data_IF_402636233744
#
_entry.id   IF_402636233744
#
_cell.length_a   1.000
_cell.length_b   1.000
_cell.length_c   1.000
_cell.angle_alpha   90.00
_cell.angle_beta   90.00
_cell.angle_gamma   90.00
#
_symmetry.space_group_name_H-M   'P 1'
#
loop_
_entity.id
_entity.type
_entity.pdbx_description
1 polymer ?
#
# COMPACT_ATOMS: atom_id res chain seq x y z
N UNK A 1 18.09 -2.20 22.74
CA UNK A 1 19.29 -1.42 22.08
C UNK A 1 18.95 -0.64 20.45
N UNK A 2 18.76 0.63 20.58
CA UNK A 2 18.41 1.35 19.36
C UNK A 2 19.68 1.15 18.44
N UNK A 3 19.39 0.76 17.37
CA UNK A 3 20.18 0.55 15.60
C UNK A 3 20.32 2.03 15.02
N UNK A 4 20.40 2.96 15.96
CA UNK A 4 20.78 4.23 14.85
C UNK A 4 22.38 3.33 14.32
N UNK A 5 22.07 3.24 12.63
CA UNK A 5 23.42 2.75 12.55
C UNK A 5 24.20 4.35 12.03
N UNK A 6 25.44 4.42 12.91
CA UNK A 6 26.52 5.05 12.32
C UNK A 6 27.14 5.27 10.89
N UNK A 7 26.88 4.31 10.32
CA UNK A 7 27.17 4.20 8.76
C UNK A 7 26.41 4.85 7.69
N UNK A 8 26.59 5.61 6.83
CA UNK A 8 25.70 5.83 5.68
C UNK A 8 25.60 4.91 4.77
N UNK A 9 26.11 3.39 4.97
CA UNK A 9 25.40 2.47 4.09
C UNK A 9 24.55 1.76 3.89
N UNK A 10 23.35 1.31 3.56
CA UNK A 10 21.87 1.21 3.95
C UNK A 10 22.17 -0.38 4.22
N UNK A 11 21.62 -0.88 5.37
CA UNK A 11 21.35 -1.68 6.49
C UNK A 11 20.68 -2.62 5.53
N UNK A 12 20.74 -3.79 4.93
CA UNK A 12 20.35 -4.64 4.41
C UNK A 12 19.24 -5.60 5.76
N UNK A 13 18.74 -5.17 5.81
CA UNK A 13 17.47 -5.97 6.74
C UNK A 13 16.51 -7.32 5.91
N UNK A 14 17.01 -8.28 6.70
CA UNK A 14 16.22 -9.58 6.50
C UNK A 14 14.72 -9.40 7.20
N UNK A 15 14.15 -10.35 6.43
CA UNK A 15 12.52 -10.68 6.66
C UNK A 15 11.90 -10.64 8.39
N UNK A 16 12.23 -11.63 9.19
CA UNK A 16 12.11 -11.92 10.21
C UNK A 16 12.99 -10.61 11.21
N UNK A 17 13.81 -9.72 10.51
CA UNK A 17 14.23 -8.47 11.70
C UNK A 17 13.36 -7.18 11.29
N UNK A 18 12.79 -7.40 10.21
CA UNK A 18 12.16 -6.12 9.77
C UNK A 18 10.72 -6.27 10.21
N UNK A 19 9.94 -7.75 10.24
CA UNK A 19 8.76 -8.11 11.06
C UNK A 19 9.05 -7.72 12.68
N UNK A 20 10.19 -8.54 13.39
CA UNK A 20 10.41 -8.05 14.91
C UNK A 20 10.33 -5.85 15.07
N UNK A 21 11.06 -5.44 14.53
CA UNK A 21 11.55 -3.97 14.30
C UNK A 21 9.93 -3.56 13.89
N UNK A 22 8.92 -3.87 13.23
CA UNK A 22 7.70 -3.55 13.34
C UNK A 22 6.89 -3.74 14.60
N UNK A 23 6.90 -4.93 15.03
CA UNK A 23 6.08 -4.87 16.14
C UNK A 23 7.01 -5.06 17.11
N UNK A 24 7.94 -4.77 17.41
CA UNK A 24 8.68 -3.42 18.63
C UNK A 24 7.64 -2.45 18.42
N UNK A 25 7.60 -1.44 17.57
CA UNK A 25 7.29 -0.24 16.98
C UNK A 25 5.97 -0.07 17.71
N UNK A 26 4.83 -1.12 17.11
CA UNK A 26 3.80 -0.98 17.35
C UNK A 26 3.71 -0.93 19.08
N UNK A 27 4.34 -1.99 19.63
CA UNK A 27 3.99 -2.29 21.12
C UNK A 27 4.69 -1.45 22.27
N UNK A 28 6.06 -0.91 21.65
CA UNK A 28 6.88 -0.27 22.43
C UNK A 28 6.55 1.50 22.24
N UNK A 29 5.50 1.93 20.95
CA UNK A 29 5.33 2.81 21.39
C UNK A 29 4.43 3.47 21.64
N UNK A 30 4.19 4.60 22.53
CA UNK A 30 2.67 4.98 23.07
C UNK A 30 2.36 6.10 22.44
N UNK A 31 1.17 4.92 21.26
CA UNK A 31 0.32 5.52 20.53
C UNK A 31 -0.86 6.13 20.95
N UNK A 32 -1.43 6.53 22.27
CA UNK A 32 -2.27 7.25 22.97
C UNK A 32 -3.81 6.56 22.58
N UNK A 33 -4.77 7.29 22.59
CA UNK A 33 -6.39 6.75 22.25
C UNK A 33 -6.26 7.38 20.50
N UNK A 34 -6.11 6.48 19.78
CA UNK A 34 -6.86 6.75 18.52
C UNK A 34 -8.09 6.04 17.84
N UNK A 35 -8.36 6.82 17.06
CA UNK A 35 -9.43 6.38 16.29
C UNK A 35 -9.03 5.49 15.17
N UNK A 36 -7.98 6.16 14.60
CA UNK A 36 -7.47 4.80 13.64
C UNK A 36 -6.00 5.39 13.60
N UNK A 37 -5.10 3.99 12.76
CA UNK A 37 -4.02 3.87 12.70
C UNK A 37 -3.76 3.44 11.26
N UNK A 38 -3.08 4.32 10.50
CA UNK A 38 -2.99 3.81 9.27
C UNK A 38 -1.11 3.22 8.84
N UNK A 39 -1.04 1.79 8.01
CA UNK A 39 -0.24 1.37 8.29
C UNK A 39 0.46 1.36 6.93
N UNK A 40 1.50 2.16 6.56
CA UNK A 40 2.01 1.86 5.15
C UNK A 40 3.08 0.68 4.97
N UNK A 41 2.74 -0.09 4.45
CA UNK A 41 2.98 -1.90 4.46
C UNK A 41 3.87 -1.77 2.96
N UNK A 42 5.41 -2.74 3.10
CA UNK A 42 5.88 -2.64 2.24
C UNK A 42 5.73 -2.88 0.76
N UNK A 43 5.90 -2.68 0.07
CA UNK A 43 5.63 -2.97 -1.43
C UNK A 43 5.94 -4.70 -1.61
N UNK A 44 4.96 -5.18 -2.21
CA UNK A 44 5.63 -6.92 -2.68
C UNK A 44 4.34 -7.73 -2.91
N UNK A 45 4.36 -9.19 -2.44
CA UNK A 45 3.49 -10.03 -2.33
C UNK A 45 3.68 -11.03 -2.28
N UNK A 46 5.41 -10.91 -1.42
CA UNK A 46 6.60 -12.31 -1.12
C UNK A 46 5.86 -12.60 0.24
N UNK A 47 6.34 -14.07 0.96
CA UNK A 47 5.84 -14.63 1.89
C UNK A 47 6.39 -13.69 3.67
N UNK A 48 7.12 -12.95 3.34
CA UNK A 48 7.61 -11.87 4.28
C UNK A 48 6.58 -11.05 4.45
N UNK A 49 5.84 -10.56 3.97
CA UNK A 49 5.07 -9.18 3.61
C UNK A 49 3.89 -10.30 4.15
N UNK A 50 3.17 -11.53 3.62
CA UNK A 50 2.11 -12.13 3.85
C UNK A 50 2.55 -12.18 5.92
N UNK A 51 3.39 -12.60 6.40
CA UNK A 51 3.75 -12.54 7.57
C UNK A 51 3.78 -11.71 8.76
N UNK A 52 4.18 -10.56 8.57
CA UNK A 52 4.24 -9.50 8.46
C UNK A 52 2.14 -9.08 8.33
N UNK A 53 2.05 -9.08 7.50
CA UNK A 53 0.41 -8.91 7.85
C UNK A 53 -0.77 -9.45 8.47
N UNK A 54 -0.08 -11.13 8.39
CA UNK A 54 -0.68 -12.03 9.82
C UNK A 54 -0.63 -11.35 10.92
N UNK A 55 0.41 -10.90 11.44
CA UNK A 55 1.02 -10.15 12.89
C UNK A 55 0.29 -8.93 13.05
N UNK A 56 0.09 -8.16 12.21
CA UNK A 56 -0.29 -6.91 12.58
C UNK A 56 -1.84 -6.90 12.81
N UNK A 57 -2.50 -5.86 13.87
CA UNK A 57 -3.83 -6.12 13.92
C UNK A 57 -4.69 -5.25 12.91
N UNK A 58 -4.37 -5.94 12.00
CA UNK A 58 -5.31 -5.11 10.75
C UNK A 58 -7.24 -5.43 10.42
N UNK A 59 -8.05 -4.36 10.14
CA UNK A 59 -9.20 -4.25 10.19
C UNK A 59 -9.66 -4.18 8.91
N UNK A 60 -9.16 -3.90 8.19
CA UNK A 60 -9.25 -3.46 6.70
C UNK A 60 -8.07 -2.97 5.80
N UNK A 61 -8.04 -3.24 4.40
CA UNK A 61 -6.82 -2.59 3.53
C UNK A 61 -7.42 -1.84 2.61
N UNK A 62 -6.84 -0.97 1.67
CA UNK A 62 -6.66 0.49 0.96
C UNK A 62 -5.91 -0.20 -0.57
N UNK A 63 -6.16 -0.04 -1.58
CA UNK A 63 -5.51 -0.86 -2.69
C UNK A 63 -5.34 0.71 -3.46
N UNK A 64 -3.44 0.41 -3.32
CA UNK A 64 -2.91 2.04 -4.34
C UNK A 64 -2.40 1.44 -5.74
N UNK A 65 -2.56 1.94 -6.66
CA UNK A 65 -2.42 1.65 -8.17
C UNK A 65 -1.17 2.68 -8.93
N UNK A 66 -1.35 2.63 -9.99
CA UNK A 66 -0.89 3.51 -11.27
C UNK A 66 -1.53 3.02 -11.92
N UNK A 67 -1.47 3.76 -13.23
CA UNK A 67 -2.06 3.33 -14.26
C UNK A 67 -1.16 1.97 -15.30
N UNK A 68 -0.36 2.07 -15.07
CA UNK A 68 0.61 1.33 -16.03
C UNK A 68 -0.02 0.06 -15.82
N UNK A 69 0.09 -0.82 -16.97
CA UNK A 69 -0.27 -2.59 -17.00
C UNK A 69 0.85 -3.11 -15.63
N UNK A 70 2.41 -2.90 -15.31
CA UNK A 70 3.24 -3.55 -14.17
C UNK A 70 2.64 -3.11 -13.26
N UNK A 71 2.38 -1.67 -12.48
CA UNK A 71 1.82 -1.31 -11.74
C UNK A 71 0.13 -2.80 -11.62
N UNK A 72 -0.69 -2.37 -12.31
CA UNK A 72 -1.76 -3.46 -12.10
C UNK A 72 -1.74 -4.98 -12.04
N UNK A 73 -0.76 -5.30 -12.59
CA UNK A 73 -0.49 -6.70 -12.47
C UNK A 73 -0.09 -7.29 -11.19
N UNK A 74 0.99 -6.31 -10.80
CA UNK A 74 1.61 -6.18 -9.24
C UNK A 74 0.28 -6.41 -8.37
N UNK A 75 -0.39 -4.99 -8.42
CA UNK A 75 -1.64 -5.02 -8.12
C UNK A 75 -2.42 -6.44 -7.53
N UNK A 76 -2.88 -6.73 -8.61
CA UNK A 76 -3.53 -8.37 -8.69
C UNK A 76 -3.51 -9.28 -7.85
N UNK A 77 -2.16 -8.81 -8.02
CA UNK A 77 -1.14 -10.21 -6.62
C UNK A 77 -1.60 -9.67 -5.28
N UNK A 78 -1.42 -8.33 -4.99
CA UNK A 78 -1.56 -7.89 -3.55
C UNK A 78 -2.78 -7.91 -3.46
N UNK A 79 -4.13 -7.80 -3.88
CA UNK A 79 -5.29 -7.99 -3.53
C UNK A 79 -5.74 -9.39 -3.14
N UNK A 80 -5.02 -10.55 -4.25
CA UNK A 80 -5.48 -12.25 -4.12
C UNK A 80 -4.50 -12.56 -2.19
N UNK A 81 -3.35 -12.02 -2.45
CA UNK A 81 -2.70 -12.04 -0.95
C UNK A 81 -3.86 -11.06 0.50
N UNK A 82 -4.22 -10.31 0.09
CA UNK A 82 -5.20 -9.55 1.19
C UNK A 82 -6.45 -10.31 0.94
N UNK A 83 -7.05 -10.95 0.15
CA UNK A 83 -8.21 -11.73 0.12
C UNK A 83 -7.66 -13.02 1.25
N UNK A 84 -6.36 -13.46 1.16
CA UNK A 84 -5.99 -14.60 1.92
C UNK A 84 -6.14 -14.43 3.40
N UNK A 85 -6.08 -13.18 4.16
CA UNK A 85 -6.40 -12.85 5.54
C UNK A 85 -7.27 -12.56 5.51
N UNK A 86 -8.43 -12.64 4.59
CA UNK A 86 -9.62 -12.60 5.09
C UNK A 86 -10.39 -10.73 5.50
N UNK A 87 -9.63 -10.02 4.92
CA UNK A 87 -9.33 -8.35 5.14
C UNK A 87 -10.27 -7.92 4.09
N UNK A 88 -11.56 -7.39 4.48
CA UNK A 88 -12.16 -6.23 3.60
C UNK A 88 -11.22 -5.40 3.28
N UNK A 89 -11.61 -5.41 1.69
CA UNK A 89 -10.76 -4.35 0.56
C UNK A 89 -11.49 -3.09 0.86
N UNK A 90 -11.74 -1.66 1.39
CA UNK A 90 -12.38 -0.44 1.34
C UNK A 90 -12.83 0.28 0.19
N UNK A 91 -11.43 0.55 -0.90
CA UNK A 91 -11.12 0.73 -2.11
C UNK A 91 -9.80 0.60 -2.63
N UNK A 92 -9.99 1.00 -3.98
CA UNK A 92 -9.12 1.67 -4.52
C UNK A 92 -8.45 3.16 -5.13
N UNK A 93 -7.43 3.35 -4.98
CA UNK A 93 -6.74 4.45 -5.24
C UNK A 93 -5.71 4.25 -6.51
N UNK A 94 -6.00 4.47 -7.59
CA UNK A 94 -5.55 5.12 -8.75
C UNK A 94 -4.56 6.16 -8.82
N UNK A 95 -3.22 6.35 -8.09
CA UNK A 95 -2.11 7.38 -7.81
C UNK A 95 -1.53 7.27 -9.62
N UNK A 96 -1.29 8.86 -9.25
CA UNK A 96 -0.47 9.27 -10.99
C UNK A 96 -1.22 9.42 -11.81
N UNK A 97 -2.65 9.61 -12.02
CA UNK A 97 -3.49 9.13 -12.82
C UNK A 97 -3.87 9.90 -13.85
N UNK A 98 -3.24 11.22 -13.38
CA UNK A 98 -2.97 12.45 -14.54
C UNK A 98 -1.95 13.63 -14.04
N UNK A 99 -1.32 14.54 -14.74
CA UNK A 99 -0.87 15.96 -14.62
C UNK A 99 -1.79 16.65 -14.99
N UNK A 100 -2.18 18.26 -14.49
CA UNK A 100 -3.44 19.31 -14.67
C UNK A 100 -2.56 19.87 -14.12
N UNK A 101 -1.33 20.84 -14.93
CA UNK A 101 -0.57 22.14 -14.69
C UNK A 101 -1.68 23.14 -14.51
N UNK A 102 -1.86 23.85 -12.93
CA UNK A 102 -2.30 25.43 -13.27
C UNK A 102 -2.49 26.28 -13.78
N UNK A 103 -1.37 26.24 -15.11
CA UNK A 103 -1.36 27.13 -16.09
C UNK A 103 -2.33 26.54 -17.60
N UNK A 104 -2.62 25.61 -17.66
CA UNK A 104 -3.40 25.11 -18.41
C UNK A 104 -4.29 24.17 -17.84
N UNK A 105 -5.76 23.96 -17.70
CA UNK A 105 -6.75 22.96 -17.56
C UNK A 105 -6.76 21.66 -18.38
N UNK A 106 -5.70 21.46 -18.76
CA UNK A 106 -5.33 20.45 -19.99
C UNK A 106 -4.82 19.34 -18.88
N UNK A 107 -5.26 17.55 -18.79
CA UNK A 107 -4.94 16.61 -18.23
C UNK A 107 -4.31 15.61 -19.17
N UNK A 108 -2.76 15.45 -18.80
CA UNK A 108 -1.83 14.84 -19.11
C UNK A 108 -1.76 13.42 -18.51
N UNK A 109 -2.13 12.22 -19.54
CA UNK A 109 -1.98 11.22 -18.62
C UNK A 109 -0.34 10.53 -19.13
N UNK A 110 0.35 10.96 -18.22
CA UNK A 110 1.86 10.57 -18.65
C UNK A 110 2.19 9.02 -18.40
N UNK A 111 1.27 8.71 -17.62
CA UNK A 111 1.69 7.21 -17.18
C UNK A 111 0.39 6.10 -17.68
N UNK A 112 -0.41 6.48 -19.07
CA UNK A 112 -1.72 5.92 -19.27
C UNK A 112 -2.75 6.16 -18.68
N UNK A 113 -3.88 5.25 -18.47
CA UNK A 113 -5.19 5.82 -18.10
C UNK A 113 -6.52 4.34 -17.95
N UNK A 114 -6.84 4.62 -16.73
CA UNK A 114 -7.56 3.92 -16.15
C UNK A 114 -7.41 2.75 -16.11
N UNK A 115 -6.16 2.15 -15.72
CA UNK A 115 -5.74 0.59 -15.43
C UNK A 115 -6.27 0.22 -14.20
N UNK A 116 -6.45 1.32 -13.07
CA UNK A 116 -7.26 0.61 -12.09
C UNK A 116 -8.92 0.48 -11.96
N UNK A 117 -9.23 1.51 -12.64
CA UNK A 117 -10.36 1.49 -13.36
C UNK A 117 -10.95 -0.09 -13.83
N UNK A 118 -9.95 -0.65 -14.43
CA UNK A 118 -9.94 -2.21 -14.79
C UNK A 118 -10.20 -3.20 -13.31
N UNK A 119 -9.76 -2.78 -12.98
CA UNK A 119 -9.42 -3.47 -11.51
C UNK A 119 -10.48 -3.35 -10.99
N UNK A 120 -10.98 -1.69 -10.65
CA UNK A 120 -11.81 -1.90 -9.24
C UNK A 120 -13.27 -2.75 -10.14
N UNK A 121 -13.74 -2.07 -11.33
CA UNK A 121 -14.97 -3.09 -12.24
C UNK A 121 -15.23 -4.34 -11.63
N UNK A 122 -14.15 -4.89 -12.00
CA UNK A 122 -14.15 -6.17 -11.73
C UNK A 122 -14.90 -6.94 -10.05
N UNK A 123 -14.49 -5.79 -9.24
CA UNK A 123 -14.58 -6.08 -7.57
C UNK A 123 -16.36 -5.22 -6.94
N UNK A 124 -16.92 -6.41 -7.59
CA UNK A 124 -18.51 -5.58 -7.32
C UNK A 124 -18.69 -5.63 -5.30
N UNK A 125 -17.98 -5.42 -4.53
CA UNK A 125 -18.04 -5.07 -3.41
C UNK A 125 -17.14 -4.01 -2.90
N UNK A 126 -16.61 -3.55 -3.39
CA UNK A 126 -15.67 -2.50 -3.06
C UNK A 126 -16.28 -1.06 -2.90
N UNK A 127 -16.24 -0.18 -2.08
CA UNK A 127 -17.07 1.10 -1.68
C UNK A 127 -17.10 2.38 -2.43
N UNK A 128 -15.64 2.15 -2.55
CA UNK A 128 -14.72 3.40 -3.51
C UNK A 128 -13.72 3.36 -4.14
N UNK A 129 -13.77 4.29 -5.37
CA UNK A 129 -12.48 4.53 -6.68
C UNK A 129 -12.13 6.32 -6.57
N UNK A 130 -10.86 5.82 -6.72
CA UNK A 130 -10.14 7.53 -6.01
C UNK A 130 -9.09 7.32 -7.21
N UNK A 131 -8.83 8.90 -7.96
CA UNK A 131 -7.81 9.30 -8.86
C UNK A 131 -7.30 10.46 -8.25
N UNK A 132 -5.78 10.29 -7.90
CA UNK A 132 -5.03 11.01 -7.88
C UNK A 132 -4.26 11.98 -8.80
N UNK A 133 -3.94 13.07 -8.66
CA UNK A 133 -3.22 13.42 -9.91
C UNK A 133 -1.56 14.45 -9.06
N UNK A 134 -0.42 14.65 -9.63
CA UNK A 134 0.22 15.50 -9.36
C UNK A 134 -0.13 16.68 -9.46
#
# INVERSE_FOLDING_TARGET
MGLIARDQKPVMWRGPMVSGAVMQLMAQTDWQELDYMIIDTPPGTGDAQLTLLQRLPLNAAIIVTTPQDVSISDTKKGIEMIKRLELPILGLIENMSFFEPEEAKKKYYIFGKGGGKKIFQKSMKWSSYLKYHW
#
